data_IF_999829209988
#
_entry.id   IF_999829209988
#
_cell.length_a   1.000
_cell.length_b   1.000
_cell.length_c   1.000
_cell.angle_alpha   90.00
_cell.angle_beta   90.00
_cell.angle_gamma   90.00
#
_symmetry.space_group_name_H-M   'P 1'
#
loop_
_entity.id
_entity.type
_entity.pdbx_description
1 polymer ?
#
# COMPACT_ATOMS: atom_id res chain seq x y z
N UNK A 1 -3.01 -21.24 16.18
CA UNK A 1 -2.47 -20.14 16.05
C UNK A 1 -1.61 -20.35 14.88
N UNK A 2 -2.28 -19.33 13.66
CA UNK A 2 -1.55 -19.88 12.49
C UNK A 2 -0.21 -19.27 12.45
N UNK A 3 0.57 -19.52 12.31
CA UNK A 3 2.69 -18.44 11.91
C UNK A 3 2.60 -18.96 10.84
N UNK A 4 2.35 -17.76 10.16
CA UNK A 4 2.51 -17.91 8.62
C UNK A 4 3.27 -16.04 8.40
N UNK A 5 4.33 -16.28 8.18
CA UNK A 5 4.88 -14.88 7.82
C UNK A 5 4.66 -14.12 6.74
N UNK A 6 4.01 -12.93 7.00
CA UNK A 6 4.31 -11.94 5.90
C UNK A 6 5.15 -11.48 4.41
N UNK A 7 5.09 -11.67 3.30
CA UNK A 7 5.91 -11.74 2.50
C UNK A 7 5.42 -10.59 1.90
N UNK A 8 6.11 -9.12 2.30
CA UNK A 8 5.89 -7.86 1.51
C UNK A 8 6.96 -7.41 0.41
N UNK A 9 6.57 -7.07 -0.46
CA UNK A 9 6.78 -6.41 -2.04
C UNK A 9 7.48 -4.93 -1.27
N UNK A 10 9.02 -4.64 -0.83
CA UNK A 10 9.70 -3.59 -0.57
C UNK A 10 10.67 -2.99 -1.58
N UNK A 11 10.77 -1.65 -1.08
CA UNK A 11 11.63 -0.95 -2.46
C UNK A 11 13.15 -1.32 -2.17
N UNK A 12 13.78 -0.66 -2.89
CA UNK A 12 15.83 0.03 -3.24
C UNK A 12 15.92 -0.42 -1.87
N UNK A 13 15.36 1.16 -0.94
CA UNK A 13 15.65 1.72 0.41
C UNK A 13 15.29 0.95 1.51
N UNK A 14 14.74 -0.32 1.27
CA UNK A 14 14.24 -1.26 2.39
C UNK A 14 15.03 -2.58 1.34
N UNK A 15 16.41 -2.33 2.09
CA UNK A 15 16.99 -3.71 1.48
C UNK A 15 16.75 -4.95 1.82
N UNK A 16 16.46 -5.73 0.74
CA UNK A 16 16.61 -7.24 0.62
C UNK A 16 15.19 -8.38 1.66
N UNK A 17 14.54 -8.73 0.61
CA UNK A 17 13.03 -9.50 0.99
C UNK A 17 13.27 -10.32 -0.61
N UNK A 18 13.19 -9.82 -1.35
CA UNK A 18 13.45 -10.77 -2.70
C UNK A 18 15.03 -11.56 -2.81
N UNK A 19 14.63 -12.75 -2.93
CA UNK A 19 16.64 -13.35 -3.05
C UNK A 19 16.37 -12.76 -4.57
N UNK A 20 17.64 -12.37 -4.87
CA UNK A 20 18.36 -12.17 -6.12
C UNK A 20 19.51 -12.62 -6.28
N UNK A 21 20.07 -13.44 -7.08
CA UNK A 21 21.59 -13.28 -7.56
C UNK A 21 22.31 -12.61 -7.84
N UNK A 22 22.24 -11.18 -8.20
CA UNK A 22 22.55 -10.31 -8.20
C UNK A 22 21.36 -9.02 -8.16
N UNK A 23 21.80 -7.95 -7.43
CA UNK A 23 20.68 -6.83 -7.66
C UNK A 23 21.54 -5.78 -7.76
N UNK A 24 20.78 -4.74 -8.51
CA UNK A 24 21.25 -3.53 -8.40
C UNK A 24 22.05 -2.54 -7.35
N UNK A 25 23.48 -2.56 -7.37
CA UNK A 25 24.51 -2.09 -6.41
C UNK A 25 25.23 -3.52 -6.01
N UNK A 26 25.16 -4.76 -6.67
CA UNK A 26 26.35 -5.61 -7.04
C UNK A 26 26.08 -7.01 -6.33
N UNK A 27 26.81 -8.12 -6.22
CA UNK A 27 26.77 -9.19 -5.27
C UNK A 27 26.67 -9.66 -3.64
N UNK A 28 26.64 -10.25 -3.15
CA UNK A 28 26.85 -10.35 -1.73
C UNK A 28 28.59 -10.84 -1.33
N UNK A 29 28.66 -9.59 -0.96
CA UNK A 29 30.49 -10.11 -0.04
C UNK A 29 30.62 -11.32 1.17
N UNK A 30 29.76 -11.66 1.43
CA UNK A 30 29.67 -12.34 2.41
C UNK A 30 29.95 -14.04 1.95
N UNK A 31 30.81 -15.02 2.27
CA UNK A 31 31.22 -15.95 1.79
C UNK A 31 29.85 -17.13 2.24
N UNK A 32 29.68 -17.93 0.88
CA UNK A 32 29.21 -19.25 0.90
C UNK A 32 27.42 -18.47 0.76
N UNK A 33 27.23 -16.61 0.34
CA UNK A 33 25.69 -16.38 -0.16
C UNK A 33 26.22 -15.89 -1.49
N UNK A 34 25.05 -16.93 -1.88
CA UNK A 34 24.83 -17.07 -3.42
C UNK A 34 23.89 -15.48 -4.12
N UNK A 35 22.68 -15.40 -2.95
CA UNK A 35 22.11 -14.75 -3.37
C UNK A 35 21.54 -13.63 -2.49
N UNK A 36 21.29 -12.14 -2.56
CA UNK A 36 21.34 -11.67 -1.72
C UNK A 36 19.57 -11.26 -1.46
N UNK A 37 19.61 -11.53 -0.18
CA UNK A 37 18.13 -11.33 0.47
C UNK A 37 18.67 -12.20 1.64
N UNK A 38 17.39 -12.87 2.74
CA UNK A 38 17.75 -13.35 3.69
C UNK A 38 18.88 -14.22 4.08
N UNK A 39 19.26 -14.68 2.91
CA UNK A 39 21.11 -15.46 3.39
C UNK A 39 22.18 -14.52 3.84
N UNK A 40 22.12 -13.09 2.96
CA UNK A 40 23.28 -12.43 3.40
C UNK A 40 22.75 -12.15 5.42
N UNK A 41 22.09 -11.06 5.72
CA UNK A 41 21.24 -10.62 6.60
C UNK A 41 19.99 -11.78 7.28
N UNK A 42 20.56 -12.68 8.16
CA UNK A 42 19.54 -13.47 8.81
C UNK A 42 18.66 -12.74 9.63
N UNK A 43 18.03 -12.05 9.69
CA UNK A 43 16.66 -11.52 10.43
C UNK A 43 17.61 -10.26 10.13
N UNK A 44 16.11 -8.97 10.12
CA UNK A 44 15.92 -7.64 9.76
C UNK A 44 17.10 -6.83 8.62
N UNK A 45 16.47 -6.83 7.59
CA UNK A 45 15.81 -5.75 6.78
C UNK A 45 15.23 -4.60 7.49
N UNK A 46 15.61 -3.18 6.96
CA UNK A 46 15.36 -2.33 7.81
C UNK A 46 13.17 -2.57 8.46
N UNK A 47 13.22 -2.90 9.31
CA UNK A 47 12.20 -3.04 9.88
C UNK A 47 10.55 -2.83 9.43
N UNK A 48 10.09 -3.05 8.29
CA UNK A 48 9.07 -3.93 7.89
C UNK A 48 7.87 -3.21 9.20
N UNK A 49 7.66 -2.30 8.29
CA UNK A 49 6.31 -1.13 8.84
C UNK A 49 5.06 -2.55 9.01
N UNK A 50 4.59 -3.21 7.81
CA UNK A 50 4.02 -4.24 8.20
C UNK A 50 4.07 -5.06 8.79
N UNK A 51 5.07 -5.45 8.82
CA UNK A 51 5.80 -6.71 9.96
C UNK A 51 5.45 -6.44 11.65
N UNK A 52 5.95 -5.85 11.82
CA UNK A 52 5.95 -4.64 12.88
C UNK A 52 4.91 -4.21 13.32
N UNK A 53 3.33 -3.58 12.12
CA UNK A 53 2.20 -3.35 12.42
C UNK A 53 1.17 -4.51 12.15
N UNK A 54 1.63 -5.65 12.13
CA UNK A 54 1.46 -7.31 12.23
C UNK A 54 1.67 -7.76 13.46
N UNK A 55 2.96 -8.46 14.00
CA UNK A 55 3.41 -8.11 15.51
C UNK A 55 2.71 -7.18 16.41
N UNK A 56 3.13 -5.74 16.52
CA UNK A 56 2.94 -5.02 17.32
C UNK A 56 1.37 -4.20 17.16
N UNK A 57 0.23 -4.91 16.03
CA UNK A 57 -0.84 -4.06 15.78
C UNK A 57 -0.62 -2.59 16.05
N UNK A 58 0.52 -1.83 15.08
CA UNK A 58 0.45 -0.79 15.05
C UNK A 58 -1.05 0.09 14.89
N UNK A 59 -1.17 1.22 16.14
CA UNK A 59 -1.77 1.99 16.50
C UNK A 59 -2.02 3.37 14.93
N UNK A 60 -2.85 4.12 15.05
CA UNK A 60 -2.99 5.28 14.05
C UNK A 60 -2.76 5.07 12.94
N UNK A 61 -1.87 5.80 11.94
CA UNK A 61 -1.65 5.62 10.98
C UNK A 61 -0.80 4.66 9.93
N UNK A 62 -0.53 3.64 10.81
CA UNK A 62 0.50 2.50 10.45
C UNK A 62 -0.47 1.45 10.32
N UNK A 63 -1.58 1.90 10.74
CA UNK A 63 -2.79 0.14 11.00
C UNK A 63 -2.73 -0.17 9.65
N UNK A 64 -2.62 -0.02 8.11
CA UNK A 64 -2.96 -0.66 6.75
C UNK A 64 -1.61 -1.49 7.10
N UNK A 65 -1.90 -2.61 5.76
CA UNK A 65 -1.23 -3.89 5.86
C UNK A 65 -1.56 -4.31 4.44
N UNK A 66 -0.14 -4.50 3.83
CA UNK A 66 -0.24 -5.17 2.17
C UNK A 66 -0.35 -6.42 2.70
N UNK A 67 -1.21 -7.29 2.01
CA UNK A 67 -1.38 -8.34 2.39
C UNK A 67 -1.47 -9.21 1.18
N UNK A 68 0.08 -11.03 0.93
CA UNK A 68 -0.04 -10.67 -0.35
C UNK A 68 -1.12 -11.67 -0.59
N UNK A 69 -1.53 -11.37 -1.95
CA UNK A 69 -3.41 -11.64 -2.33
C UNK A 69 -3.83 -13.66 -2.51
N UNK A 70 -2.44 -14.35 -2.35
CA UNK A 70 -2.23 -15.42 -2.78
C UNK A 70 -2.58 -16.48 -1.13
N UNK A 71 -1.90 -15.15 -0.08
CA UNK A 71 -2.56 -15.57 1.49
C UNK A 71 -3.68 -14.34 2.29
N UNK A 72 -4.47 -14.12 1.77
CA UNK A 72 -5.57 -13.43 2.13
C UNK A 72 -6.52 -14.75 2.93
N UNK A 73 -6.87 -13.82 4.06
CA UNK A 73 -7.75 -15.18 4.92
C UNK A 73 -9.05 -14.46 5.27
N UNK A 74 -10.02 -14.87 5.07
CA UNK A 74 -11.47 -14.74 6.01
C UNK A 74 -11.02 -13.10 6.50
N UNK A 75 -10.09 -13.04 7.59
CA UNK A 75 -10.63 -11.70 7.72
C UNK A 75 -9.69 -10.51 7.07
N UNK A 76 -8.87 -11.30 6.31
CA UNK A 76 -8.33 -9.59 5.33
C UNK A 76 -9.07 -9.13 4.45
N UNK A 77 -10.31 -9.96 4.00
CA UNK A 77 -11.69 -9.72 3.17
C UNK A 77 -12.19 -8.38 3.94
N UNK A 78 -12.81 -8.40 5.28
CA UNK A 78 -13.29 -7.33 6.12
C UNK A 78 -12.74 -6.16 6.12
N UNK A 79 -10.71 -6.68 5.83
CA UNK A 79 -10.31 -4.99 6.26
C UNK A 79 -10.00 -5.11 5.09
N UNK A 80 -10.10 -5.47 3.81
CA UNK A 80 -10.03 -4.56 2.71
C UNK A 80 -11.24 -3.51 2.13
N UNK A 81 -11.05 -2.13 1.66
CA UNK A 81 -11.34 -1.09 1.71
C UNK A 81 -11.56 -0.46 0.35
N UNK A 82 -12.45 -0.46 0.00
CA UNK A 82 -12.93 0.07 -1.57
C UNK A 82 -13.44 1.78 -1.85
N UNK A 83 -13.06 2.50 -0.14
CA UNK A 83 -13.49 3.76 0.08
C UNK A 83 -14.45 4.60 -1.42
N UNK A 84 -15.33 3.93 -1.25
CA UNK A 84 -16.90 3.90 -2.62
C UNK A 84 -16.73 3.71 -3.76
N UNK A 85 -15.29 3.10 -4.29
CA UNK A 85 -14.79 2.77 -5.57
C UNK A 85 -15.57 1.41 -5.41
N UNK A 86 -16.54 1.34 -6.74
CA UNK A 86 -17.24 -0.02 -7.48
C UNK A 86 -16.97 -0.25 -8.60
N UNK A 87 -17.33 -0.81 -9.28
CA UNK A 87 -17.32 -1.36 -10.60
C UNK A 87 -18.77 -1.36 -11.22
N UNK A 88 -18.76 -1.25 -12.53
CA UNK A 88 -20.25 -0.96 -13.00
C UNK A 88 -21.57 -2.00 -12.56
N UNK A 89 -20.34 -3.34 -12.07
CA UNK A 89 -21.67 -4.09 -11.49
C UNK A 89 -21.99 -4.00 -10.31
N UNK A 90 -21.34 -3.12 -9.48
CA UNK A 90 -21.42 -2.83 -8.12
C UNK A 90 -20.00 -3.55 -7.31
N UNK A 91 -19.31 -4.36 -7.99
CA UNK A 91 -18.39 -4.70 -7.43
C UNK A 91 -17.22 -3.89 -6.79
N UNK A 92 -17.01 -4.30 -5.28
CA UNK A 92 -16.05 -3.43 -5.11
C UNK A 92 -14.92 -3.03 -5.62
N UNK A 93 -14.14 -2.70 -5.46
CA UNK A 93 -12.78 -1.97 -6.38
C UNK A 93 -11.56 -1.67 -5.10
N UNK A 94 -10.71 -2.61 -5.16
CA UNK A 94 -9.70 -2.88 -4.06
C UNK A 94 -8.49 -2.26 -5.16
N UNK A 95 -7.51 -1.91 -3.53
CA UNK A 95 -6.13 -1.13 -4.48
C UNK A 95 -5.40 -2.76 -3.73
N UNK A 96 -4.35 -2.56 -4.57
CA UNK A 96 -3.61 -3.58 -4.82
C UNK A 96 -2.26 -3.03 -5.36
N UNK A 97 -0.75 -3.80 -4.99
CA UNK A 97 0.56 -3.27 -5.38
C UNK A 97 1.46 -4.27 -5.54
N UNK A 98 2.60 -4.06 -6.51
CA UNK A 98 3.30 -5.13 -7.36
C UNK A 98 4.36 -4.60 -7.64
N UNK A 99 5.36 -5.15 -7.35
CA UNK A 99 6.59 -5.38 -7.95
C UNK A 99 6.31 -5.57 -9.60
N UNK A 100 6.99 -4.37 -10.30
CA UNK A 100 6.87 -4.16 -12.29
C UNK A 100 8.31 -3.52 -12.69
N UNK A 101 8.66 -3.61 -13.24
CA UNK A 101 9.68 -3.15 -14.24
C UNK A 101 10.26 -2.24 -13.62
N UNK A 102 10.95 -2.50 -12.13
CA UNK A 102 11.59 -1.58 -11.58
C UNK A 102 11.19 -0.39 -10.62
N UNK A 103 9.69 -0.49 -10.29
CA UNK A 103 8.74 -0.01 -9.25
C UNK A 103 8.53 -0.61 -8.78
N UNK A 104 7.50 -0.31 -7.22
CA UNK A 104 5.86 -0.88 -6.76
C UNK A 104 5.11 -0.26 -7.28
N UNK A 105 4.23 -0.58 -7.71
CA UNK A 105 3.44 0.24 -8.42
C UNK A 105 1.67 -0.49 -7.63
N UNK A 106 1.08 0.65 -7.81
CA UNK A 106 -0.70 0.46 -7.18
C UNK A 106 -1.50 0.48 -8.44
N UNK A 107 -2.57 -0.58 -8.24
CA UNK A 107 -3.52 -1.00 -9.11
C UNK A 107 -4.45 -1.42 -8.82
N UNK A 108 -5.53 -1.78 -9.75
CA UNK A 108 -6.99 -2.54 -9.18
C UNK A 108 -6.77 -4.13 -8.61
N UNK A 109 -7.04 -4.53 -8.06
CA UNK A 109 -7.02 -5.79 -7.31
C UNK A 109 -8.13 -6.24 -8.13
N UNK A 110 -7.93 -7.54 -8.86
CA UNK A 110 -8.87 -8.72 -8.95
C UNK A 110 -8.67 -10.22 -8.12
N UNK A 111 -9.85 -10.26 -7.62
CA UNK A 111 -9.82 -11.21 -6.47
C UNK A 111 -10.06 -12.75 -7.01
N UNK A 112 -11.21 -12.65 -7.93
CA UNK A 112 -11.20 -13.91 -8.71
C UNK A 112 -9.82 -14.24 -9.52
N UNK A 113 -8.99 -13.54 -10.03
CA UNK A 113 -7.74 -13.77 -10.68
C UNK A 113 -6.28 -13.74 -10.26
N UNK A 114 -6.46 -13.21 -8.77
CA UNK A 114 -5.44 -12.80 -7.71
C UNK A 114 -4.56 -11.77 -8.55
N UNK A 115 -4.90 -11.02 -9.64
CA UNK A 115 -4.04 -9.91 -10.20
C UNK A 115 -4.37 -8.66 -9.93
N UNK A 116 -3.68 -8.11 -10.10
CA UNK A 116 -3.15 -6.46 -10.24
C UNK A 116 -3.10 -5.51 -11.32
N UNK A 117 -3.75 -5.28 -11.55
CA UNK A 117 -4.41 -4.44 -12.76
C UNK A 117 -3.71 -2.97 -12.88
N UNK A 118 -2.17 -2.57 -13.16
CA UNK A 118 -1.61 -1.52 -13.22
C UNK A 118 -1.55 -0.90 -14.69
N UNK A 119 -1.21 0.58 -14.35
CA UNK A 119 -1.21 1.52 -15.36
C UNK A 119 0.85 0.91 -15.85
N UNK A 120 1.32 1.31 -16.73
CA UNK A 120 2.62 1.49 -16.77
C UNK A 120 2.85 1.65 -18.45
N UNK A 121 3.83 2.88 -18.44
CA UNK A 121 4.21 3.00 -19.85
C UNK A 121 2.83 2.77 -21.07
N UNK A 122 1.92 3.86 -21.01
CA UNK A 122 0.90 4.17 -21.52
C UNK A 122 -0.01 3.05 -21.66
N UNK A 123 0.12 1.76 -20.94
CA UNK A 123 -0.25 0.66 -21.52
C UNK A 123 -1.21 -0.13 -19.62
N UNK A 124 -2.02 -0.84 -20.00
CA UNK A 124 -2.29 -1.55 -18.93
C UNK A 124 -1.89 -2.67 -18.76
N UNK A 125 -1.57 -3.28 -17.58
CA UNK A 125 -0.55 -4.31 -17.09
C UNK A 125 -1.55 -5.58 -16.05
N UNK A 126 -1.68 -6.41 -16.81
CA UNK A 126 -2.44 -7.63 -15.48
C UNK A 126 -1.33 -8.29 -15.04
N UNK A 127 -0.77 -8.11 -13.72
CA UNK A 127 0.59 -8.61 -12.80
C UNK A 127 -0.40 -9.72 -12.10
N UNK A 128 -0.17 -10.68 -12.02
CA UNK A 128 -0.62 -12.06 -11.22
C UNK A 128 0.84 -12.67 -9.69
N UNK A 129 2.08 -12.26 -10.36
CA UNK A 129 3.29 -12.61 -9.37
C UNK A 129 3.65 -11.65 -8.36
N UNK A 130 3.49 -11.47 -7.05
CA UNK A 130 3.56 -10.48 -6.32
C UNK A 130 2.61 -10.00 -5.97
N UNK A 131 1.85 -10.09 -6.15
CA UNK A 131 0.13 -8.95 -5.68
C UNK A 131 -0.09 -9.22 -4.19
N UNK A 132 0.02 -7.79 -3.69
CA UNK A 132 -0.37 -7.39 -2.75
C UNK A 132 -1.64 -7.05 -2.40
N UNK A 133 -2.80 -6.60 -1.44
CA UNK A 133 -3.75 -6.11 -1.46
C UNK A 133 -3.66 -5.02 -0.30
N UNK A 134 -4.08 -3.94 -0.26
CA UNK A 134 -4.26 -2.97 1.08
C UNK A 134 -5.39 -3.45 2.20
N UNK A 135 -4.95 -3.66 3.30
CA UNK A 135 -5.93 -4.17 4.34
C UNK A 135 -6.10 -3.08 5.09
N UNK A 136 -7.07 -2.84 6.35
CA UNK A 136 -6.80 -1.87 7.12
C UNK A 136 -7.41 -2.65 7.93
N UNK A 137 -7.09 -3.02 8.48
CA UNK A 137 -7.38 -3.80 10.25
C UNK A 137 -8.31 -3.10 11.32
N UNK A 138 -9.63 -3.24 11.78
CA UNK A 138 -10.49 -2.46 12.29
C UNK A 138 -10.74 -1.12 12.11
N UNK A 139 -10.96 -0.87 10.62
CA UNK A 139 -11.65 -0.25 9.53
C UNK A 139 -11.68 1.14 9.20
N UNK A 140 -11.58 1.81 8.40
CA UNK A 140 -10.88 3.66 7.99
C UNK A 140 -11.28 4.11 9.06
N UNK A 141 -12.13 3.99 9.74
CA UNK A 141 -11.67 5.35 11.30
C UNK A 141 -11.63 4.03 12.37
N UNK A 142 -10.18 4.25 13.10
CA UNK A 142 -9.68 3.16 14.26
C UNK A 142 -10.19 4.27 15.24
N UNK A 143 -9.83 3.16 16.59
CA UNK A 143 -10.33 3.36 17.62
C UNK A 143 -9.08 4.66 18.03
N UNK A 144 -7.85 4.22 17.62
CA UNK A 144 -6.84 5.35 17.93
C UNK A 144 -6.85 6.63 17.41
N UNK A 145 -8.41 7.10 16.66
CA UNK A 145 -8.65 8.29 15.91
C UNK A 145 -7.94 8.39 14.50
N UNK A 146 -7.29 6.91 14.03
CA UNK A 146 -6.64 7.60 12.86
C UNK A 146 -8.04 7.59 11.59
N UNK A 147 -7.73 8.09 10.34
CA UNK A 147 -8.99 8.09 9.78
C UNK A 147 -8.21 8.41 8.48
N UNK A 148 -8.49 7.43 7.63
CA UNK A 148 -8.30 6.57 6.27
C UNK A 148 -8.79 7.40 5.77
N UNK A 149 -8.80 8.15 4.52
CA UNK A 149 -10.11 9.21 3.26
C UNK A 149 -9.31 9.24 2.04
N UNK A 150 -10.01 9.57 1.49
CA UNK A 150 -9.65 9.89 0.29
C UNK A 150 -9.66 11.44 0.38
N UNK A 151 -8.57 11.97 -0.13
CA UNK A 151 -8.56 13.67 -0.26
C UNK A 151 -8.25 14.20 -1.43
N UNK A 152 -8.40 15.19 -1.96
CA UNK A 152 -7.97 15.93 -3.47
C UNK A 152 -6.40 16.25 -3.05
N UNK A 153 -5.96 15.54 -4.26
CA UNK A 153 -4.34 15.68 -4.31
C UNK A 153 -3.43 17.04 -4.36
N UNK A 154 -4.45 18.08 -4.23
CA UNK A 154 -4.03 19.34 -3.85
C UNK A 154 -3.80 19.81 -3.08
N UNK A 155 -4.70 19.32 -2.47
CA UNK A 155 -4.62 19.70 -0.49
C UNK A 155 -4.19 18.51 0.32
N UNK A 156 -4.27 17.21 -0.26
CA UNK A 156 -3.64 16.56 1.07
C UNK A 156 -2.05 16.98 1.12
N UNK A 157 -1.98 16.69 2.76
CA UNK A 157 -0.31 16.74 3.09
C UNK A 157 0.17 15.47 2.71
N UNK A 158 1.50 16.17 2.35
CA UNK A 158 2.61 14.96 2.04
C UNK A 158 2.47 13.51 3.38
N UNK A 159 2.54 14.58 4.54
CA UNK A 159 3.04 13.77 5.51
C UNK A 159 1.80 12.58 5.96
N UNK A 160 0.64 12.82 4.97
CA UNK A 160 -0.68 11.84 5.11
C UNK A 160 -0.85 11.30 4.22
N UNK A 161 0.42 10.97 3.41
CA UNK A 161 -0.25 10.37 2.08
C UNK A 161 0.35 8.55 2.48
N UNK A 162 -0.75 7.86 1.89
CA UNK A 162 0.01 5.96 1.95
C UNK A 162 1.03 6.09 1.12
N UNK A 163 2.23 5.72 1.24
CA UNK A 163 3.18 5.39 0.71
C UNK A 163 2.67 3.77 -0.08
N UNK A 164 3.04 3.62 -1.42
CA UNK A 164 2.85 2.15 -2.24
C UNK A 164 4.46 1.69 -2.09
N UNK A 165 5.42 2.79 -2.18
CA UNK A 165 6.83 2.37 -2.63
C UNK A 165 7.30 3.25 -3.37
N UNK A 166 8.68 2.84 -3.88
CA UNK A 166 9.66 3.71 -4.72
C UNK A 166 9.77 3.37 -6.02
N UNK A 167 10.50 3.70 -6.96
CA UNK A 167 10.68 3.77 -8.29
C UNK A 167 12.01 3.45 -8.20
N UNK A 168 12.96 2.35 -8.69
CA UNK A 168 14.10 1.95 -8.12
C UNK A 168 15.50 2.64 -8.28
N UNK A 169 15.68 3.76 -9.87
CA UNK A 169 16.44 4.28 -10.39
C UNK A 169 16.16 5.48 -10.15
N UNK A 170 15.17 6.29 -9.46
CA UNK A 170 14.90 7.72 -9.22
C UNK A 170 14.46 7.67 -7.91
N UNK A 171 14.57 8.53 -6.82
CA UNK A 171 13.79 9.00 -5.39
C UNK A 171 12.72 9.61 -5.50
N UNK A 172 11.67 9.16 -6.20
CA UNK A 172 10.20 9.23 -6.21
C UNK A 172 9.11 8.36 -5.48
N UNK A 173 8.41 8.76 -4.82
CA UNK A 173 7.65 7.92 -3.96
C UNK A 173 6.20 7.47 -4.36
N UNK A 174 5.84 6.33 -4.75
CA UNK A 174 4.67 6.09 -4.75
C UNK A 174 3.61 6.26 -4.28
N UNK A 175 2.29 6.56 -4.51
CA UNK A 175 1.16 6.58 -3.85
C UNK A 175 0.09 6.26 -4.49
N UNK A 176 -1.19 5.60 -3.73
CA UNK A 176 -2.40 5.12 -4.04
C UNK A 176 -3.05 6.22 -4.43
N UNK A 177 -3.86 6.34 -5.68
CA UNK A 177 -4.70 7.02 -6.32
C UNK A 177 -6.04 6.56 -6.92
N UNK A 178 -6.96 7.40 -6.75
CA UNK A 178 -8.12 6.88 -7.10
C UNK A 178 -8.57 8.30 -7.98
N UNK A 179 -9.58 7.55 -9.48
CA UNK A 179 -10.15 8.43 -10.27
C UNK A 179 -11.07 8.01 -10.78
N UNK A 180 -12.17 9.00 -11.06
CA UNK A 180 -13.51 8.61 -11.94
C UNK A 180 -13.10 8.92 -12.96
N UNK A 181 -13.20 7.92 -14.01
CA UNK A 181 -12.51 8.35 -15.43
C UNK A 181 -13.37 7.54 -16.60
N UNK A 182 -13.70 8.75 -17.55
CA UNK A 182 -14.11 7.91 -18.82
C UNK A 182 -13.75 6.89 -19.61
N UNK A 183 -14.38 5.71 -19.78
CA UNK A 183 -14.05 4.40 -20.63
C UNK A 183 -13.81 4.66 -22.00
N UNK A 184 -13.53 3.83 -22.93
CA UNK A 184 -13.85 3.96 -24.02
C UNK A 184 -15.31 4.01 -24.51
N UNK A 185 -16.19 3.35 -23.65
CA UNK A 185 -17.57 3.65 -24.48
C UNK A 185 -18.01 4.69 -23.91
N UNK A 186 -17.35 5.94 -23.69
CA UNK A 186 -17.51 6.99 -23.30
C UNK A 186 -18.38 7.13 -21.51
N UNK A 187 -18.27 6.07 -21.08
CA UNK A 187 -19.08 5.96 -19.67
C UNK A 187 -18.17 6.54 -18.72
N UNK A 188 -18.31 6.67 -17.24
CA UNK A 188 -17.55 6.89 -16.56
C UNK A 188 -17.36 5.80 -15.36
N UNK A 189 -16.13 5.90 -15.27
CA UNK A 189 -15.86 4.28 -14.44
C UNK A 189 -14.75 4.70 -12.99
N UNK A 190 -15.03 3.73 -12.15
CA UNK A 190 -13.71 4.02 -10.68
C UNK A 190 -12.70 3.24 -11.01
N UNK A 191 -11.71 3.85 -10.79
CA UNK A 191 -9.85 2.82 -11.07
C UNK A 191 -9.70 3.93 -9.69
N UNK A 192 -8.46 2.32 -9.66
CA UNK A 192 -7.31 2.16 -8.46
C UNK A 192 -6.34 2.44 -9.47
N UNK A 193 -5.72 3.67 -9.15
CA UNK A 193 -4.02 3.51 -9.97
C UNK A 193 -2.99 4.30 -8.84
N UNK A 194 -1.57 5.08 -9.22
CA UNK A 194 -0.61 5.48 -8.83
C UNK A 194 -0.22 7.16 -9.10
N UNK A 195 0.09 7.81 -8.65
CA UNK A 195 0.85 9.36 -8.62
C UNK A 195 2.27 9.03 -8.09
N UNK A 196 2.85 9.78 -8.39
CA UNK A 196 4.57 10.20 -8.26
C UNK A 196 4.78 11.28 -7.99
N UNK A 197 5.05 11.70 -6.55
CA UNK A 197 5.38 12.71 -6.54
C UNK A 197 6.69 13.16 -6.54
N UNK A 198 6.95 14.50 -6.70
CA UNK A 198 5.89 15.57 -7.58
C UNK A 198 5.18 15.86 -8.67
N UNK A 199 5.13 15.06 -9.39
CA UNK A 199 4.36 14.94 -10.63
C UNK A 199 3.29 15.48 -10.98
N UNK A 200 2.56 15.20 -9.25
CA UNK A 200 1.32 16.07 -9.85
C UNK A 200 0.39 15.11 -11.07
N UNK A 201 0.71 14.50 -11.20
CA UNK A 201 -0.47 13.16 -12.32
C UNK A 201 -0.25 11.82 -12.22
N UNK A 202 -1.07 11.69 -11.95
CA UNK A 202 -1.90 9.82 -11.84
C UNK A 202 -2.17 8.82 -12.97
N UNK A 203 -1.55 7.86 -12.90
CA UNK A 203 -1.59 6.89 -13.84
C UNK A 203 -2.62 5.59 -13.53
N UNK A 204 -3.26 5.53 -14.10
CA UNK A 204 -4.41 4.71 -14.02
C UNK A 204 -4.42 3.62 -15.36
N UNK A 205 -4.92 1.93 -15.07
CA UNK A 205 -5.22 1.38 -15.79
C UNK A 205 -6.39 1.36 -16.69
N UNK A 206 -6.73 1.73 -17.39
CA UNK A 206 -7.89 1.68 -18.42
C UNK A 206 -7.85 0.81 -19.97
N UNK A 207 -8.79 0.10 -19.77
CA UNK A 207 -8.83 -1.29 -20.68
C UNK A 207 -7.59 -2.27 -20.68
N UNK A 208 -6.96 -1.89 -22.34
CA UNK A 208 -5.70 -2.12 -22.88
C UNK A 208 -4.60 -0.84 -22.22
N UNK A 209 -5.21 0.20 -22.26
CA UNK A 209 -4.46 0.79 -22.23
C UNK A 209 -4.10 1.94 -21.05
N UNK A 210 -3.29 2.67 -20.49
CA UNK A 210 -3.13 3.29 -19.46
C UNK A 210 -3.12 5.44 -19.52
N UNK A 211 -4.68 5.88 -18.61
CA UNK A 211 -4.65 7.04 -18.67
C UNK A 211 -3.73 8.25 -17.62
N UNK A 212 -3.57 9.37 -17.92
CA UNK A 212 -2.68 10.07 -17.04
C UNK A 212 -3.31 10.99 -16.90
N UNK A 213 -4.04 11.63 -15.43
CA UNK A 213 -4.38 12.46 -15.67
C UNK A 213 -4.20 13.45 -14.41
N UNK A 214 -4.99 14.68 -14.27
CA UNK A 214 -4.56 15.73 -13.04
C UNK A 214 -5.96 15.55 -12.03
N UNK A 215 -6.82 14.66 -12.42
CA UNK A 215 -8.43 14.85 -11.60
C UNK A 215 -8.22 13.81 -11.04
N UNK A 216 -8.00 13.67 -9.58
CA UNK A 216 -7.43 12.06 -8.88
C UNK A 216 -7.58 12.49 -7.73
N UNK A 217 -7.92 11.39 -6.80
CA UNK A 217 -8.08 11.39 -4.96
C UNK A 217 -6.84 10.97 -4.31
N UNK A 218 -6.29 11.19 -3.61
CA UNK A 218 -5.48 10.68 -2.75
C UNK A 218 -5.55 9.51 -1.41
N UNK A 219 -5.09 8.52 -1.55
CA UNK A 219 -5.48 7.65 0.03
C UNK A 219 -4.26 8.57 0.95
N UNK A 220 -5.21 8.80 2.25
CA UNK A 220 -4.54 9.60 2.94
C UNK A 220 -4.86 8.96 4.45
N UNK A 221 -4.06 8.93 5.57
CA UNK A 221 -4.72 8.91 7.48
C UNK A 221 -4.13 10.00 7.79
N UNK A 222 -5.14 10.39 8.82
CA UNK A 222 -4.56 11.83 9.51
C UNK A 222 -5.23 10.72 10.96
N UNK A 223 -4.49 11.83 11.93
CA UNK A 223 -5.62 11.89 13.34
C UNK A 223 -6.35 12.64 13.25
N UNK A 224 -8.17 12.28 13.87
CA UNK A 224 -9.04 13.11 14.20
C UNK A 224 -8.81 13.56 15.31
N UNK A 225 -8.53 14.76 15.61
CA UNK A 225 -7.80 16.08 16.52
C UNK A 225 -9.50 15.74 17.62
N UNK A 226 -10.75 15.80 16.76
CA UNK A 226 -11.72 15.74 17.94
C UNK A 226 -11.96 14.37 19.18
N UNK A 227 -11.47 13.45 18.00
CA UNK A 227 -11.18 11.88 18.64
C UNK A 227 -10.47 12.19 19.73
N UNK A 228 -9.18 12.54 19.24
CA UNK A 228 -8.14 12.88 20.22
C UNK A 228 -8.35 13.63 21.43
N UNK A 229 -9.09 14.67 21.35
CA UNK A 229 -9.63 15.66 22.50
C UNK A 229 -10.45 15.08 23.77
N UNK A 230 -11.29 14.06 23.16
CA UNK A 230 -12.60 13.27 23.81
C UNK A 230 -11.77 12.08 24.37
N UNK A 231 -11.04 11.52 24.02
CA UNK A 231 -9.90 10.81 24.53
C UNK A 231 -8.94 11.06 25.58
N UNK A 232 -8.55 12.23 25.74
CA UNK A 232 -8.19 12.98 26.67
C UNK A 232 -8.67 13.22 28.03
N UNK A 233 -10.15 14.06 27.86
CA UNK A 233 -10.77 13.89 28.75
C UNK A 233 -11.43 12.45 29.46
N UNK A 234 -11.45 11.63 29.01
CA UNK A 234 -12.09 10.36 29.18
C UNK A 234 -10.85 9.59 30.41
N UNK A 235 -9.45 9.54 29.31
CA UNK A 235 -8.57 9.27 30.09
C UNK A 235 -7.97 9.67 31.38
N UNK A 236 -7.87 10.85 31.93
CA UNK A 236 -7.69 11.61 33.04
C UNK A 236 -8.57 10.83 34.45
N UNK A 237 -9.65 9.89 33.64
CA UNK A 237 -10.11 8.91 35.05
C UNK A 237 -9.94 7.59 34.30
N UNK A 238 -9.04 6.93 33.81
CA UNK A 238 -7.88 5.59 33.49
C UNK A 238 -6.49 5.50 33.58
N UNK A 239 -5.57 6.10 34.31
CA UNK A 239 -4.50 5.10 34.29
C UNK A 239 -4.12 3.58 34.19
N UNK A 240 -4.24 3.25 32.66
CA UNK A 240 -3.09 1.96 32.17
C UNK A 240 -1.78 2.34 31.27
N UNK A 241 -0.71 1.79 31.57
CA UNK A 241 0.61 2.00 30.84
C UNK A 241 0.32 1.29 29.51
N UNK A 242 0.66 1.41 28.30
CA UNK A 242 1.15 0.62 27.21
C UNK A 242 2.87 1.16 26.97
N UNK A 243 3.18 0.30 26.13
CA UNK A 243 4.92 0.27 26.08
C UNK A 243 5.25 0.70 24.89
N UNK A 244 6.23 1.42 24.74
CA UNK A 244 6.55 1.92 23.46
C UNK A 244 7.32 1.42 22.88
N UNK A 245 7.02 0.98 21.66
CA UNK A 245 8.10 1.18 20.61
C UNK A 245 7.22 0.75 19.14
N UNK A 246 6.96 2.06 18.61
CA UNK A 246 6.47 2.06 16.71
C UNK A 246 8.03 3.40 16.05
N UNK A 247 8.47 2.47 15.23
CA UNK A 247 9.52 3.47 14.73
C UNK A 247 8.97 4.31 14.17
N UNK A 248 9.31 5.95 13.88
CA UNK A 248 9.05 6.66 13.04
C UNK A 248 9.57 7.01 12.02
#
# INVERSE_FOLDING_TARGET
MSTHEPMGIYDYGSQMHSKCESCEGGRPNTENVYKCGEDVTSGLSVLDVDKINSLYNCQECQRHRWVPAEMLSYIDYFNMHSFGYESRDGTPIYACRTQFKGQVASGMYDDSRKTCRIGWSHKSWEVKKQVEVLTIPGGTTGKDCSVYKLENWRTAPHSSLINVGSYFHAKLSLHVAYSKLNSLDGKSDNYVGKTWMPHNVAEFAVGINSLITKRYQLLTCSLDTNCMVKKNISSERAEIKCPQKCIR
#
